data_IF_187999511139
#
_entry.id   IF_187999511139
#
_cell.length_a   1.000
_cell.length_b   1.000
_cell.length_c   1.000
_cell.angle_alpha   90.00
_cell.angle_beta   90.00
_cell.angle_gamma   90.00
#
_symmetry.space_group_name_H-M   'P 1'
#
loop_
_entity.id
_entity.type
_entity.pdbx_description
1 polymer ?
#
# COMPACT_ATOMS: atom_id res chain seq x y z
N UNK A 1 -3.92 15.87 -18.18
CA UNK A 1 -3.95 17.28 -17.11
C UNK A 1 -5.78 17.45 -16.91
N UNK A 2 -6.52 17.62 -16.38
CA UNK A 2 -7.54 17.86 -15.79
C UNK A 2 -7.15 18.78 -14.54
N UNK A 3 -7.91 20.06 -14.44
CA UNK A 3 -7.37 20.79 -13.98
C UNK A 3 -8.64 21.81 -13.46
N UNK A 4 -8.85 21.83 -12.06
CA UNK A 4 -10.14 22.77 -12.25
C UNK A 4 -11.43 22.33 -12.76
N UNK A 5 -11.99 21.37 -12.57
CA UNK A 5 -12.87 20.76 -13.20
C UNK A 5 -12.93 19.30 -12.53
N UNK A 6 -14.73 20.12 -12.26
CA UNK A 6 -15.41 18.51 -11.47
C UNK A 6 -16.68 17.65 -12.13
N UNK A 7 -16.84 17.18 -11.54
CA UNK A 7 -17.98 16.26 -12.28
C UNK A 7 -17.79 15.42 -13.57
N UNK A 8 -16.44 14.87 -13.37
CA UNK A 8 -16.17 14.33 -15.11
C UNK A 8 -15.89 12.76 -14.59
N UNK A 9 -16.20 12.12 -15.53
CA UNK A 9 -16.18 10.96 -15.46
C UNK A 9 -14.67 10.48 -16.81
N UNK A 10 -13.61 9.64 -15.98
CA UNK A 10 -12.69 9.10 -17.01
C UNK A 10 -12.87 7.69 -16.91
N UNK A 11 -13.37 7.20 -17.88
CA UNK A 11 -13.78 6.06 -18.21
C UNK A 11 -12.88 4.71 -19.29
N UNK A 12 -12.20 3.60 -19.41
CA UNK A 12 -11.88 2.66 -20.16
C UNK A 12 -10.77 3.38 -21.23
N UNK A 13 -9.62 4.03 -20.37
CA UNK A 13 -8.72 4.72 -21.40
C UNK A 13 -7.28 4.18 -21.21
N UNK A 14 -6.55 3.64 -21.92
CA UNK A 14 -5.39 3.12 -21.95
C UNK A 14 -4.48 4.32 -22.39
N UNK A 15 -3.17 4.25 -21.32
CA UNK A 15 -2.06 5.55 -21.49
C UNK A 15 -0.99 4.96 -21.14
N UNK A 16 0.03 5.04 -22.21
CA UNK A 16 1.45 4.43 -22.38
C UNK A 16 2.34 5.49 -22.62
N UNK A 17 3.79 5.39 -21.84
CA UNK A 17 4.52 6.28 -22.56
C UNK A 17 4.80 7.47 -22.41
N UNK A 18 4.00 7.86 -21.09
CA UNK A 18 3.86 9.43 -20.97
C UNK A 18 4.59 9.92 -19.47
N UNK A 19 4.56 10.83 -19.27
CA UNK A 19 4.94 11.97 -18.07
C UNK A 19 4.00 11.18 -17.23
N UNK A 20 3.01 11.47 -17.23
CA UNK A 20 1.20 11.18 -16.80
C UNK A 20 0.17 10.54 -17.56
N UNK A 21 -0.06 9.49 -16.81
CA UNK A 21 -1.30 8.89 -17.14
C UNK A 21 -2.46 9.62 -16.91
N UNK A 22 -3.05 10.13 -15.78
CA UNK A 22 -3.54 11.09 -15.40
C UNK A 22 -3.26 11.90 -14.45
N UNK A 23 -3.60 12.93 -14.51
CA UNK A 23 -3.01 14.78 -13.50
C UNK A 23 -4.48 15.15 -13.55
N UNK A 24 -4.88 15.12 -12.01
CA UNK A 24 -5.73 15.91 -11.56
C UNK A 24 -5.03 17.24 -10.92
N UNK A 25 -5.66 18.76 -10.69
CA UNK A 25 -5.49 19.54 -10.22
C UNK A 25 -6.79 20.56 -9.61
N UNK A 26 -7.06 20.31 -8.40
CA UNK A 26 -8.00 21.16 -7.53
C UNK A 26 -9.55 20.74 -8.46
N UNK A 27 -9.41 19.31 -8.95
CA UNK A 27 -10.72 19.02 -9.47
C UNK A 27 -11.42 17.53 -8.43
N UNK A 28 -12.70 17.98 -8.30
CA UNK A 28 -13.54 17.66 -7.05
C UNK A 28 -15.04 16.16 -8.09
N UNK A 29 -15.45 15.50 -7.07
CA UNK A 29 -16.13 14.84 -7.50
C UNK A 29 -16.18 14.29 -8.74
N UNK A 30 -14.60 13.79 -8.99
CA UNK A 30 -14.84 13.30 -10.39
C UNK A 30 -14.39 11.46 -10.46
N UNK A 31 -14.66 10.69 -11.13
CA UNK A 31 -14.80 9.18 -11.51
C UNK A 31 -13.81 8.84 -12.71
N UNK A 32 -12.95 8.29 -12.12
CA UNK A 32 -11.66 7.21 -12.49
C UNK A 32 -11.72 6.17 -12.09
N UNK A 33 -12.45 5.40 -13.10
CA UNK A 33 -13.06 4.01 -13.29
C UNK A 33 -11.96 3.48 -14.80
N UNK A 34 -11.66 2.10 -14.19
CA UNK A 34 -11.33 0.96 -15.34
C UNK A 34 -10.27 1.46 -16.19
N UNK A 35 -9.40 2.56 -16.52
CA UNK A 35 -8.27 2.75 -17.04
C UNK A 35 -7.14 2.44 -16.56
N UNK A 36 -6.13 2.45 -17.79
CA UNK A 36 -4.78 1.43 -17.49
C UNK A 36 -3.85 2.76 -17.72
N UNK A 37 -2.66 2.66 -17.08
CA UNK A 37 -1.27 2.84 -17.10
C UNK A 37 -0.17 1.65 -17.35
N UNK A 38 0.65 2.08 -18.56
CA UNK A 38 1.69 1.46 -18.62
C UNK A 38 3.25 1.76 -19.26
N UNK A 39 3.61 1.83 -18.32
CA UNK A 39 5.77 2.22 -18.55
C UNK A 39 5.53 3.70 -18.36
N UNK A 40 4.30 4.41 -17.76
CA UNK A 40 4.55 6.00 -17.52
C UNK A 40 5.29 6.49 -16.77
N UNK A 41 5.85 7.38 -16.23
CA UNK A 41 6.66 7.97 -14.93
C UNK A 41 5.80 8.28 -14.03
N UNK A 42 4.78 8.61 -14.27
CA UNK A 42 3.45 8.16 -12.78
C UNK A 42 2.30 8.03 -13.76
N UNK A 43 1.55 6.87 -12.90
CA UNK A 43 0.29 6.45 -13.45
C UNK A 43 -0.82 7.10 -13.37
N UNK A 44 -0.98 7.12 -11.84
CA UNK A 44 -2.02 8.14 -11.53
C UNK A 44 -1.38 9.70 -10.50
N UNK A 45 -1.41 10.77 -10.80
CA UNK A 45 -1.22 11.99 -10.55
C UNK A 45 -2.51 12.39 -9.90
N UNK A 46 -2.70 12.23 -8.49
CA UNK A 46 -3.98 12.79 -8.15
C UNK A 46 -3.54 13.75 -7.36
N UNK A 47 -3.62 15.81 -7.40
CA UNK A 47 -3.22 16.15 -6.78
C UNK A 47 -4.41 17.79 -6.35
N UNK A 48 -4.34 18.22 -5.02
CA UNK A 48 -5.11 18.84 -4.63
C UNK A 48 -6.61 18.80 -4.92
N UNK A 49 -6.77 17.54 -4.54
CA UNK A 49 -9.03 17.36 -5.36
C UNK A 49 -8.97 16.57 -4.06
N UNK A 50 -11.26 16.33 -4.08
CA UNK A 50 -11.55 15.71 -3.10
C UNK A 50 -12.30 14.65 -3.38
N UNK A 51 -12.96 13.85 -2.58
CA UNK A 51 -14.32 13.44 -3.38
C UNK A 51 -13.93 12.27 -4.73
N UNK A 52 -13.06 11.77 -4.61
CA UNK A 52 -12.46 11.43 -5.79
C UNK A 52 -13.38 9.76 -5.54
N UNK A 53 -13.54 9.31 -6.85
CA UNK A 53 -13.63 7.99 -7.02
C UNK A 53 -13.27 7.74 -8.25
N UNK A 54 -11.93 6.29 -7.39
CA UNK A 54 -11.04 6.09 -8.03
C UNK A 54 -10.89 4.56 -8.42
N UNK A 55 -11.58 3.80 -8.87
CA UNK A 55 -12.40 2.12 -9.07
C UNK A 55 -11.67 1.74 -10.28
N UNK A 56 -10.88 0.27 -9.75
CA UNK A 56 -10.40 -0.42 -10.98
C UNK A 56 -10.04 -0.37 -11.95
N UNK A 57 -8.96 0.65 -11.20
CA UNK A 57 -7.88 1.41 -12.59
C UNK A 57 -6.56 0.61 -12.35
N UNK A 58 -5.93 0.45 -13.33
CA UNK A 58 -4.84 -0.45 -13.73
C UNK A 58 -3.34 0.24 -13.86
N UNK A 59 -2.43 0.28 -12.75
CA UNK A 59 -0.92 0.80 -13.10
C UNK A 59 -0.05 -0.48 -13.54
N UNK A 60 0.91 -0.09 -14.48
CA UNK A 60 1.25 -1.22 -14.44
C UNK A 60 2.92 -0.99 -15.10
N UNK A 61 3.85 -1.53 -14.30
CA UNK A 61 5.41 -0.98 -14.73
C UNK A 61 5.48 0.41 -14.69
N UNK A 62 4.96 1.15 -14.10
CA UNK A 62 4.93 2.54 -13.87
C UNK A 62 6.56 3.09 -13.09
N UNK A 63 6.69 3.47 -13.06
CA UNK A 63 8.23 4.41 -12.76
C UNK A 63 7.90 5.29 -11.70
N UNK A 64 8.40 5.50 -11.17
CA UNK A 64 8.15 6.24 -9.44
C UNK A 64 6.43 6.58 -8.68
N UNK A 65 5.67 6.38 -9.37
CA UNK A 65 4.84 6.22 -8.92
C UNK A 65 3.56 5.66 -9.69
N UNK A 66 2.76 4.62 -8.91
CA UNK A 66 1.52 4.03 -9.65
C UNK A 66 0.38 4.99 -9.35
N UNK A 67 0.18 5.08 -7.95
CA UNK A 67 -0.87 5.93 -7.72
C UNK A 67 -0.33 7.64 -6.54
N UNK A 68 0.16 8.39 -6.96
CA UNK A 68 0.67 9.85 -6.39
C UNK A 68 -0.73 10.64 -5.89
N UNK A 69 -1.12 10.44 -4.45
CA UNK A 69 -1.92 11.10 -3.47
C UNK A 69 -1.07 12.04 -2.95
N UNK A 70 -1.56 13.89 -3.22
CA UNK A 70 -0.76 15.23 -2.73
C UNK A 70 -1.99 15.80 -2.27
N UNK A 71 -1.94 15.79 -1.36
CA UNK A 71 -3.40 16.85 -0.45
C UNK A 71 -4.75 16.20 -1.37
N UNK A 72 -5.06 14.58 -1.09
CA UNK A 72 -6.14 14.03 -1.78
C UNK A 72 -6.81 14.04 -0.34
N UNK A 73 -8.60 14.53 0.05
CA UNK A 73 -9.56 14.24 1.49
C UNK A 73 -10.52 13.31 0.49
N UNK A 74 -11.42 13.05 1.67
CA UNK A 74 -12.89 12.26 1.57
C UNK A 74 -13.01 11.23 0.47
N UNK A 75 -11.90 10.56 -0.46
CA UNK A 75 -11.56 10.19 -1.66
C UNK A 75 -11.99 8.36 -1.51
N UNK A 76 -12.16 7.89 -2.26
CA UNK A 76 -12.66 6.93 -2.24
C UNK A 76 -11.42 5.80 -3.48
N UNK A 77 -10.64 4.84 -3.13
CA UNK A 77 -9.73 4.05 -3.62
C UNK A 77 -10.49 2.65 -3.85
N UNK A 78 -10.72 1.87 -4.77
CA UNK A 78 -11.34 0.36 -4.27
C UNK A 78 -11.23 -0.35 -6.10
N UNK A 79 -10.36 -1.27 -5.25
CA UNK A 79 -10.29 -2.04 -6.68
C UNK A 79 -9.51 -1.87 -7.63
N UNK A 80 -8.43 -1.05 -7.34
CA UNK A 80 -7.59 -0.62 -8.17
C UNK A 80 -6.26 -1.86 -8.20
N UNK A 81 -5.42 -1.99 -9.08
CA UNK A 81 -4.11 -2.77 -9.39
C UNK A 81 -3.32 -1.73 -9.20
N UNK A 82 -2.15 -1.98 -9.00
CA UNK A 82 -0.98 -1.35 -8.78
C UNK A 82 0.37 -2.65 -9.13
N UNK A 83 0.92 -2.49 -10.43
CA UNK A 83 2.12 -3.91 -10.15
C UNK A 83 3.33 -2.98 -10.98
N UNK A 84 4.34 -3.52 -10.43
CA UNK A 84 5.92 -3.49 -11.36
C UNK A 84 6.28 -2.31 -10.84
N UNK A 85 5.84 -0.89 -9.69
CA UNK A 85 6.45 0.02 -10.15
C UNK A 85 7.48 0.48 -9.58
N UNK A 86 8.55 0.60 -10.38
CA UNK A 86 9.62 0.92 -9.95
C UNK A 86 10.61 2.34 -10.37
N UNK A 87 11.55 2.06 -9.15
CA UNK A 87 12.48 3.45 -9.09
C UNK A 87 12.18 4.34 -10.85
N UNK A 88 12.43 5.79 -11.16
CA UNK A 88 12.41 5.82 -12.31
C UNK A 88 13.93 6.31 -12.57
N UNK A 89 14.14 6.35 -14.16
CA UNK A 89 15.46 6.41 -14.19
C UNK A 89 15.97 7.28 -14.29
N UNK A 90 17.10 7.98 -13.14
CA UNK A 90 17.78 9.10 -13.14
C UNK A 90 18.94 8.67 -13.34
N UNK A 91 19.51 8.73 -15.01
CA UNK A 91 21.08 8.84 -14.94
C UNK A 91 22.07 7.56 -14.17
N UNK A 92 21.34 6.86 -13.84
CA UNK A 92 22.13 5.77 -13.28
C UNK A 92 22.49 5.96 -11.65
N UNK A 93 22.09 6.66 -11.36
CA UNK A 93 22.23 7.15 -9.70
C UNK A 93 21.12 6.58 -8.64
N UNK A 94 21.15 5.55 -7.73
CA UNK A 94 20.20 5.43 -6.71
C UNK A 94 20.03 6.66 -6.16
N UNK A 95 18.99 7.68 -5.76
CA UNK A 95 18.98 8.63 -4.52
C UNK A 95 17.72 7.83 -4.03
N UNK A 96 18.50 8.06 -2.57
CA UNK A 96 17.54 7.31 -1.97
C UNK A 96 16.28 8.55 -1.43
N UNK A 97 14.72 7.53 -0.97
CA UNK A 97 14.07 8.38 -1.53
C UNK A 97 12.85 8.20 -2.82
N UNK A 98 14.05 8.01 -3.56
CA UNK A 98 13.21 7.89 -5.18
C UNK A 98 13.06 6.45 -5.70
N UNK A 99 12.37 5.49 -4.58
CA UNK A 99 12.42 3.95 -5.13
C UNK A 99 10.74 4.40 -4.81
N UNK A 100 10.78 3.41 -6.08
CA UNK A 100 9.18 2.96 -6.48
C UNK A 100 8.11 2.93 -5.86
N UNK A 101 6.96 3.41 -5.94
CA UNK A 101 5.79 3.37 -4.88
C UNK A 101 4.43 3.33 -5.64
N UNK A 102 3.78 2.11 -5.13
CA UNK A 102 2.68 1.45 -5.34
C UNK A 102 1.66 2.56 -5.31
N UNK A 103 1.39 3.07 -4.44
CA UNK A 103 0.96 3.84 -3.78
C UNK A 103 1.53 4.91 -2.92
N UNK A 104 1.81 6.01 -2.77
CA UNK A 104 2.20 7.19 -2.39
C UNK A 104 1.26 8.36 -1.85
N UNK A 105 1.56 8.85 -0.64
CA UNK A 105 0.26 9.71 0.30
C UNK A 105 0.74 10.70 1.00
N UNK A 106 0.42 11.76 0.62
CA UNK A 106 1.52 12.88 1.29
C UNK A 106 -0.13 13.68 1.61
N UNK A 107 0.32 14.64 3.13
CA UNK A 107 -0.65 15.17 3.84
C UNK A 107 -2.42 15.05 2.88
N UNK A 108 -2.76 13.60 3.24
CA UNK A 108 -3.59 13.12 2.25
C UNK A 108 -4.89 12.35 3.41
N UNK A 109 -5.88 12.65 3.81
CA UNK A 109 -6.47 12.21 5.01
C UNK A 109 -7.69 11.95 4.93
N UNK A 110 -8.36 11.02 5.53
CA UNK A 110 -10.24 11.11 5.62
C UNK A 110 -10.84 10.10 4.61
N UNK A 111 -9.39 9.14 3.68
CA UNK A 111 -9.57 8.58 2.50
C UNK A 111 -9.79 6.92 2.69
N UNK A 112 -10.36 6.34 1.70
CA UNK A 112 -10.96 4.88 2.14
C UNK A 112 -10.29 4.25 0.91
N UNK A 113 -9.13 3.27 0.97
CA UNK A 113 -8.29 1.77 0.39
C UNK A 113 -9.05 0.41 0.89
N UNK A 114 -9.90 0.23 0.21
CA UNK A 114 -10.46 -0.74 0.10
C UNK A 114 -10.50 -1.67 -1.64
N UNK A 115 -10.04 -3.09 -0.94
CA UNK A 115 -9.68 -3.78 -2.03
C UNK A 115 -9.28 -4.22 -3.12
N UNK A 116 -7.79 -3.28 -3.11
CA UNK A 116 -6.53 -2.98 -3.96
C UNK A 116 -5.97 -4.01 -3.89
N UNK A 117 -5.11 -3.84 -5.37
CA UNK A 117 -3.80 -4.64 -4.94
C UNK A 117 -2.51 -4.04 -5.06
N UNK A 118 -1.08 -4.18 -4.16
CA UNK A 118 -0.12 -2.98 -4.95
C UNK A 118 0.90 -4.32 -4.66
N UNK A 119 1.35 -4.69 -5.73
CA UNK A 119 2.49 -5.51 -5.92
C UNK A 119 3.53 -5.35 -6.74
N UNK A 120 5.03 -6.19 -6.21
CA UNK A 120 5.72 -6.37 -7.27
C UNK A 120 6.51 -5.30 -7.25
N UNK A 121 6.85 -3.53 -6.77
CA UNK A 121 7.24 -2.40 -6.36
C UNK A 121 8.20 -2.40 -5.08
N UNK A 122 8.70 -1.59 -5.26
CA UNK A 122 10.05 -0.94 -4.68
C UNK A 122 8.96 -0.44 -3.13
N UNK A 123 8.35 -0.24 -3.19
CA UNK A 123 7.53 0.22 -1.97
C UNK A 123 5.84 -0.15 -2.39
N UNK A 124 5.08 -1.01 -1.71
CA UNK A 124 3.87 -1.01 -1.44
C UNK A 124 2.82 0.09 -1.30
N UNK A 125 3.06 0.50 0.11
CA UNK A 125 2.61 2.10 0.23
C UNK A 125 3.38 2.75 1.32
N UNK A 126 3.60 4.24 1.00
CA UNK A 126 4.11 4.84 1.50
C UNK A 126 3.56 6.13 1.88
N UNK A 127 3.62 6.84 3.23
CA UNK A 127 2.66 7.64 3.48
C UNK A 127 3.97 8.56 4.57
N UNK A 128 3.71 9.99 4.46
CA UNK A 128 3.86 11.04 5.03
C UNK A 128 3.42 12.13 5.23
N UNK A 129 3.93 13.13 6.30
CA UNK A 129 3.19 14.84 6.11
C UNK A 129 2.18 14.64 6.52
N UNK A 130 1.37 13.96 7.37
CA UNK A 130 0.46 13.63 8.40
C UNK A 130 -1.00 13.01 7.78
N UNK A 131 -0.72 11.86 6.98
CA UNK A 131 -1.94 11.47 6.12
C UNK A 131 -2.60 10.38 6.94
N UNK A 132 -2.83 11.28 8.24
CA UNK A 132 -3.78 10.12 9.00
C UNK A 132 -5.51 10.00 9.04
N UNK A 133 -6.29 9.61 9.69
CA UNK A 133 -6.98 8.82 9.56
C UNK A 133 -7.88 8.11 8.06
N UNK A 134 -6.65 7.24 7.44
CA UNK A 134 -7.51 6.87 6.44
C UNK A 134 -7.85 5.97 6.81
N UNK A 135 -8.83 4.94 5.79
CA UNK A 135 -9.36 3.44 6.17
C UNK A 135 -8.26 2.47 4.93
N UNK A 136 -7.64 1.57 5.66
CA UNK A 136 -7.31 0.94 4.50
C UNK A 136 -7.32 -0.73 5.54
N UNK A 137 -8.13 -1.48 4.59
CA UNK A 137 -8.82 -2.87 4.60
C UNK A 137 -9.30 -3.61 3.06
N UNK A 138 -9.19 -4.95 3.37
CA UNK A 138 -9.21 -6.21 2.25
C UNK A 138 -8.30 -5.71 1.28
N UNK A 139 -7.18 -4.77 1.14
CA UNK A 139 -6.62 -4.85 0.31
C UNK A 139 -5.49 -5.78 0.38
N UNK A 140 -4.83 -6.11 -0.32
CA UNK A 140 -3.49 -7.15 -0.98
C UNK A 140 -1.67 -6.65 -1.14
N UNK A 141 -1.00 -6.57 -0.19
CA UNK A 141 0.15 -6.07 -0.45
C UNK A 141 1.15 -7.65 -0.35
N UNK A 142 1.49 -7.41 -1.80
CA UNK A 142 2.37 -8.59 -2.54
C UNK A 142 3.81 -8.79 -3.33
N UNK A 143 4.88 -9.18 -2.24
CA UNK A 143 6.09 -8.80 -2.97
C UNK A 143 5.90 -7.63 -3.00
N UNK A 144 6.69 -7.16 -2.32
CA UNK A 144 6.92 -5.55 -2.50
C UNK A 144 8.67 -5.56 -1.78
N UNK A 145 9.32 -5.01 -1.93
CA UNK A 145 10.98 -5.01 -1.50
C UNK A 145 10.32 -4.37 -0.28
N UNK A 146 9.58 -3.64 0.16
CA UNK A 146 8.70 -2.74 1.47
C UNK A 146 7.98 -2.24 1.21
N UNK A 147 6.39 -3.04 2.23
CA UNK A 147 5.12 -3.17 2.03
C UNK A 147 5.14 -1.92 2.35
N UNK A 148 5.43 -1.19 3.83
CA UNK A 148 5.18 -0.24 4.38
C UNK A 148 6.09 1.20 4.84
N UNK A 149 5.88 1.79 4.30
CA UNK A 149 7.08 2.89 4.41
C UNK A 149 5.99 3.89 5.38
N UNK A 150 5.88 4.19 6.49
CA UNK A 150 5.25 5.17 6.94
C UNK A 150 6.16 6.29 7.87
N UNK A 151 5.91 7.72 7.58
CA UNK A 151 6.92 8.50 8.09
C UNK A 151 6.06 9.36 8.74
N UNK A 152 5.78 9.11 10.04
CA UNK A 152 4.68 10.23 11.12
C UNK A 152 4.70 9.63 12.52
N UNK A 153 4.31 10.73 13.26
CA UNK A 153 4.22 10.75 14.80
C UNK A 153 3.16 10.26 15.49
N UNK A 154 1.93 9.70 14.84
CA UNK A 154 0.91 9.07 15.60
C UNK A 154 0.75 7.12 14.73
N UNK A 155 -0.02 6.67 15.88
CA UNK A 155 -0.17 5.78 15.50
C UNK A 155 -1.36 5.66 14.65
N UNK A 156 -1.32 4.25 13.47
CA UNK A 156 -2.51 4.30 12.57
C UNK A 156 -3.15 2.54 12.98
N UNK A 157 -4.39 2.02 12.91
CA UNK A 157 -4.75 1.15 13.30
C UNK A 157 -5.10 1.00 11.68
N UNK A 158 -4.79 -0.33 10.58
CA UNK A 158 -5.39 -0.33 9.23
C UNK A 158 -6.24 -1.69 8.93
N UNK A 159 -7.32 -1.48 9.86
CA UNK A 159 -8.44 -2.34 9.32
C UNK A 159 -9.67 -1.66 9.54
N UNK A 160 -10.76 -2.26 9.06
CA UNK A 160 -12.01 -1.82 9.30
C UNK A 160 -12.87 -2.68 9.87
N UNK A 161 -13.59 -2.56 10.91
CA UNK A 161 -14.35 -3.99 11.71
C UNK A 161 -13.48 -4.65 11.97
N UNK A 162 -13.72 -6.66 11.69
CA UNK A 162 -13.09 -7.50 11.17
C UNK A 162 -12.34 -7.56 10.52
N UNK A 163 -12.08 -6.67 9.16
CA UNK A 163 -11.31 -6.92 8.23
C UNK A 163 -10.46 -5.67 8.29
N UNK A 164 -9.39 -6.85 7.83
CA UNK A 164 -7.82 -6.03 7.57
C UNK A 164 -7.37 -6.12 6.28
N UNK A 165 -6.13 -6.37 6.45
CA UNK A 165 -5.33 -6.40 4.93
C UNK A 165 -4.28 -7.99 4.59
N UNK A 166 -4.15 -8.30 3.23
CA UNK A 166 -3.33 -9.47 3.48
C UNK A 166 -2.11 -8.77 2.95
N UNK A 167 -0.91 -9.32 3.71
CA UNK A 167 0.44 -9.05 3.85
C UNK A 167 1.45 -10.38 3.08
N UNK A 168 2.05 -10.37 2.07
CA UNK A 168 2.51 -11.22 1.90
C UNK A 168 4.14 -12.00 2.45
N UNK A 169 4.79 -11.08 3.45
CA UNK A 169 5.61 -11.28 4.38
C UNK A 169 4.49 -11.37 5.65
N UNK A 170 3.40 -11.09 6.25
CA UNK A 170 2.97 -11.78 7.44
C UNK A 170 3.06 -13.20 7.83
N UNK A 171 3.94 -12.90 8.84
CA UNK A 171 4.80 -14.24 9.37
C UNK A 171 3.99 -14.68 11.22
N UNK A 172 2.87 -14.24 11.08
CA UNK A 172 1.79 -14.95 12.24
C UNK A 172 1.48 -15.77 11.98
N UNK A 173 0.16 -16.67 12.70
CA UNK A 173 -0.68 -17.69 12.53
C UNK A 173 -1.94 -17.45 12.75
N UNK A 174 -2.76 -18.48 12.89
CA UNK A 174 -4.26 -18.60 12.75
C UNK A 174 -4.69 -20.15 13.29
N UNK A 175 -4.87 -19.89 14.84
CA UNK A 175 -5.07 -20.97 15.75
C UNK A 175 -6.26 -21.54 15.54
N UNK A 176 -7.59 -20.73 15.52
CA UNK A 176 -8.85 -21.21 15.11
C UNK A 176 -9.47 -21.23 13.80
N UNK A 177 -8.62 -20.84 13.04
CA UNK A 177 -8.68 -21.36 11.44
C UNK A 177 -9.99 -20.23 10.86
N UNK A 178 -9.91 -19.14 11.30
CA UNK A 178 -10.50 -18.49 11.03
C UNK A 178 -10.60 -17.17 9.60
N UNK A 179 -9.16 -17.68 9.58
CA UNK A 179 -8.81 -16.70 8.26
C UNK A 179 -7.97 -15.63 8.51
N UNK A 180 -8.21 -15.57 10.16
CA UNK A 180 -7.36 -13.82 10.33
C UNK A 180 -6.42 -14.29 10.79
N UNK A 181 -5.14 -13.49 11.10
CA UNK A 181 -3.68 -13.57 11.94
C UNK A 181 -4.39 -13.17 13.13
N UNK A 182 -3.96 -14.52 14.39
CA UNK A 182 -4.26 -14.32 15.60
C UNK A 182 -3.12 -13.12 16.14
N UNK A 183 -2.01 -12.74 15.47
CA UNK A 183 -1.04 -11.32 15.74
C UNK A 183 -1.48 -10.36 15.34
N UNK A 184 -1.33 -9.23 15.34
CA UNK A 184 -1.48 -7.95 14.70
C UNK A 184 -0.30 -7.98 14.05
N UNK A 185 -0.28 -7.48 12.39
CA UNK A 185 0.85 -7.13 11.59
C UNK A 185 0.99 -5.75 11.96
N UNK A 186 2.67 -5.62 11.88
CA UNK A 186 3.07 -4.83 12.47
C UNK A 186 4.25 -4.22 11.25
N UNK A 187 4.76 -3.41 10.28
CA UNK A 187 5.74 -3.21 8.81
C UNK A 187 6.67 -3.07 10.30
N UNK A 188 7.85 -3.96 9.75
CA UNK A 188 9.47 -3.59 10.81
C UNK A 188 9.19 -3.77 12.05
N UNK A 189 8.34 -4.64 12.36
CA UNK A 189 9.47 -5.60 13.82
C UNK A 189 10.88 -6.29 13.56
N UNK A 190 11.43 -6.28 14.97
CA UNK A 190 13.05 -6.01 14.56
C UNK A 190 13.03 -7.75 14.41
N UNK A 191 12.12 -8.58 14.96
CA UNK A 191 12.68 -10.06 14.36
C UNK A 191 12.85 -10.67 13.14
N UNK A 192 11.13 -9.69 12.15
CA UNK A 192 11.43 -9.63 10.77
C UNK A 192 12.46 -8.75 10.04
N UNK A 193 12.97 -8.31 10.68
CA UNK A 193 14.46 -7.62 10.31
C UNK A 193 15.67 -8.47 10.22
N UNK A 194 15.52 -9.84 11.32
CA UNK A 194 16.20 -10.66 11.32
C UNK A 194 15.88 -11.46 10.22
N UNK A 195 14.60 -12.05 10.13
CA UNK A 195 14.52 -13.23 9.13
C UNK A 195 14.47 -12.20 7.64
N UNK A 196 14.81 -10.91 6.96
CA UNK A 196 15.01 -10.46 5.53
C UNK A 196 16.45 -10.77 5.75
N UNK A 197 17.21 -10.65 7.10
CA UNK A 197 19.06 -10.88 7.11
C UNK A 197 19.12 -12.26 6.52
N UNK A 198 18.70 -12.95 7.10
CA UNK A 198 18.72 -14.63 6.92
C UNK A 198 17.74 -15.41 6.53
N UNK A 199 16.92 -15.29 5.28
CA UNK A 199 15.75 -16.13 4.80
C UNK A 199 15.53 -17.24 4.90
N UNK A 200 17.06 -18.07 4.80
CA UNK A 200 16.94 -19.67 5.56
C UNK A 200 16.00 -19.46 7.35
N UNK A 201 16.62 -18.78 7.90
CA UNK A 201 15.63 -18.53 9.03
C UNK A 201 14.07 -18.75 9.43
N UNK A 202 13.32 -18.72 8.06
CA UNK A 202 12.14 -19.03 7.82
C UNK A 202 11.81 -20.58 8.12
N UNK A 203 12.70 -21.58 8.29
CA UNK A 203 12.13 -22.68 8.81
C UNK A 203 11.73 -23.10 10.28
N UNK A 204 13.01 -21.74 10.76
CA UNK A 204 12.62 -22.08 12.34
C UNK A 204 11.33 -20.97 12.95
N UNK A 205 10.18 -20.66 11.70
CA UNK A 205 9.32 -19.92 12.36
C UNK A 205 8.40 -19.99 13.27
N UNK A 206 8.61 -21.41 13.28
CA UNK A 206 7.47 -22.29 14.35
C UNK A 206 8.23 -22.97 16.00
N UNK A 207 9.35 -22.56 15.55
CA UNK A 207 10.27 -23.17 16.81
C UNK A 207 10.02 -22.44 18.40
N UNK A 208 10.01 -23.24 19.06
CA UNK A 208 10.04 -22.69 20.17
C UNK A 208 11.11 -21.30 20.74
N UNK A 209 12.29 -21.51 19.51
CA UNK A 209 13.15 -20.34 20.28
C UNK A 209 12.68 -19.13 19.87
N UNK A 210 11.61 -19.25 18.14
CA UNK A 210 11.31 -17.95 17.76
C UNK A 210 9.82 -17.69 19.07
N UNK A 211 9.19 -18.51 19.37
CA UNK A 211 8.04 -17.74 20.28
C UNK A 211 8.20 -16.71 21.22
N UNK A 212 9.70 -18.05 21.81
CA UNK A 212 10.25 -16.96 23.20
C UNK A 212 10.73 -15.60 22.71
N UNK A 213 11.39 -15.61 21.33
CA UNK A 213 11.85 -14.12 21.09
C UNK A 213 10.72 -12.83 21.20
N UNK A 214 9.22 -13.71 21.11
CA UNK A 214 8.22 -12.81 20.04
C UNK A 214 7.35 -12.44 22.01
N UNK A 215 7.65 -13.23 22.82
CA UNK A 215 7.24 -13.52 24.29
C UNK A 215 8.37 -12.95 25.01
N UNK A 216 8.99 -12.22 24.92
CA UNK A 216 10.79 -11.26 25.59
C UNK A 216 9.38 -9.70 24.88
N UNK A 217 9.56 -9.57 23.61
CA UNK A 217 9.46 -8.58 23.16
C UNK A 217 8.24 -7.95 23.77
N UNK A 218 7.00 -8.91 23.24
CA UNK A 218 5.45 -8.09 24.30
C UNK A 218 5.93 -8.21 26.08
N UNK A 219 6.67 -8.85 26.71
CA UNK A 219 6.68 -8.80 27.72
C UNK A 219 7.91 -7.37 27.92
N UNK A 220 9.10 -6.91 27.18
CA UNK A 220 9.40 -5.64 27.13
C UNK A 220 9.56 -4.87 25.71
N UNK A 221 8.29 -4.10 25.98
CA UNK A 221 8.12 -3.23 24.85
C UNK A 221 9.41 -2.03 25.06
N UNK A 222 9.76 -2.33 23.73
CA UNK A 222 11.16 -0.86 23.92
C UNK A 222 10.56 0.03 23.13
N UNK A 223 10.22 1.43 23.81
CA UNK A 223 9.21 2.29 23.36
C UNK A 223 9.10 2.37 21.97
N UNK A 224 8.24 1.65 21.30
CA UNK A 224 7.97 1.40 19.60
C UNK A 224 7.52 2.88 19.42
N UNK A 225 8.42 3.09 17.98
CA UNK A 225 8.34 4.77 17.20
C UNK A 225 6.81 4.16 16.48
N UNK A 226 5.88 5.33 16.49
CA UNK A 226 4.69 5.29 15.90
C UNK A 226 4.82 4.59 14.76
N UNK A 227 3.76 3.97 14.61
CA UNK A 227 3.71 3.18 13.38
C UNK A 227 2.49 2.22 12.85
N UNK A 228 2.50 1.55 11.68
CA UNK A 228 0.98 1.14 11.55
C UNK A 228 1.31 -0.35 11.84
N UNK A 229 -0.32 -0.51 12.12
CA UNK A 229 -0.47 -2.06 12.85
C UNK A 229 -2.01 -2.22 11.78
N UNK A 230 -1.95 -3.67 11.54
CA UNK A 230 -2.83 -4.32 11.14
C UNK A 230 -3.79 -5.48 12.33
N UNK A 231 -4.80 -4.81 12.59
CA UNK A 231 -5.14 -5.73 13.82
C UNK A 231 -5.89 -7.07 13.69
N UNK A 232 -6.20 -7.29 12.19
CA UNK A 232 -7.29 -8.01 11.30
C UNK A 232 -6.14 -9.03 10.65
N UNK A 233 -4.77 -9.03 10.42
CA UNK A 233 -4.21 -9.74 9.14
C UNK A 233 -4.93 -10.77 8.44
N UNK A 234 -5.38 -10.71 7.09
CA UNK A 234 -5.72 -11.68 6.23
C UNK A 234 -4.58 -13.06 5.92
N UNK A 235 -5.25 -13.90 6.01
CA UNK A 235 -4.27 -15.48 5.49
C UNK A 235 -3.89 -16.29 4.10
N UNK A 236 -5.21 -15.20 3.60
CA UNK A 236 -4.95 -15.79 2.13
C UNK A 236 -5.24 -13.90 1.09
N UNK A 237 -5.10 -13.87 0.23
CA UNK A 237 -5.60 -12.96 -0.82
C UNK A 237 -6.76 -13.11 -0.78
N UNK A 238 -7.47 -11.87 -1.12
CA UNK A 238 -9.31 -11.38 -1.07
C UNK A 238 -9.17 -11.82 -2.23
N UNK A 239 -10.40 -12.83 -2.80
CA UNK A 239 -10.75 -13.85 -4.07
C UNK A 239 -11.00 -12.76 -5.11
N UNK A 240 -11.77 -11.46 -4.66
CA UNK A 240 -11.60 -11.00 -5.83
C UNK A 240 -9.94 -10.48 -6.71
N UNK A 241 -8.70 -10.17 -5.79
CA UNK A 241 -7.75 -9.99 -6.37
C UNK A 241 -6.85 -11.52 -6.69
N UNK A 242 -7.01 -12.56 -6.49
CA UNK A 242 -6.81 -13.89 -6.40
C UNK A 242 -6.26 -14.01 -8.32
N UNK A 243 -6.78 -13.59 -8.74
CA UNK A 243 -6.90 -13.34 -10.16
C UNK A 243 -5.92 -12.27 -10.61
N UNK A 244 -5.39 -11.51 -10.12
CA UNK A 244 -4.04 -10.39 -10.45
C UNK A 244 -2.95 -10.87 -10.24
N UNK A 245 -2.71 -11.87 -9.62
CA UNK A 245 -1.52 -12.60 -9.07
C UNK A 245 -0.87 -13.54 -10.00
N UNK A 246 -1.78 -14.07 -10.89
CA UNK A 246 -1.52 -15.38 -12.09
C UNK A 246 -0.47 -15.27 -13.03
#
# INVERSE_FOLDING_TARGET
YIETANHNTLRGNVMTDLRYGIHYMYSMDNLLENNITRGTRTGYALMQSKRLRVINNRSENDENYGILMNFITQSELRGNVVTGVSQGQSAGVSIEGAEGKAVFIYNSLYNTFEGNLFANSNIGIHLTAGSEDNEVFGNAFVNNQRQVKYVATRTQSWAKEDSGNYWSDYLGWDRDQDGIGDVPYEPNDNVDRLLWKYPEAKVLMFSPAVDTLRWVQEAFPVVKAAGVSDPHPLMRIPEPLQSEIR
#
